data_IF_384816080894
#
_entry.id   IF_384816080894
#
_cell.length_a   1.000
_cell.length_b   1.000
_cell.length_c   1.000
_cell.angle_alpha   90.00
_cell.angle_beta   90.00
_cell.angle_gamma   90.00
#
_symmetry.space_group_name_H-M   'P 1'
#
loop_
_entity.id
_entity.type
_entity.pdbx_description
1 polymer ?
#
# COMPACT_ATOMS: atom_id res chain seq x y z
N UNK A 1 42.15 17.20 -24.75
CA UNK A 1 41.67 17.42 -23.47
C UNK A 1 40.02 18.23 -23.49
N UNK A 2 40.04 19.46 -24.17
CA UNK A 2 38.31 19.62 -24.68
C UNK A 2 37.20 19.10 -24.16
N UNK A 3 37.42 18.27 -24.78
CA UNK A 3 36.19 16.47 -25.57
C UNK A 3 35.98 16.22 -24.27
N UNK A 4 36.81 16.03 -23.52
CA UNK A 4 36.95 14.82 -22.15
C UNK A 4 36.32 15.44 -21.51
N UNK A 5 36.78 16.74 -21.40
CA UNK A 5 36.49 17.97 -19.72
C UNK A 5 34.69 18.42 -20.23
N UNK A 6 34.23 18.40 -21.53
CA UNK A 6 32.80 18.73 -22.02
C UNK A 6 32.00 17.42 -21.56
N UNK A 7 32.36 16.19 -21.71
CA UNK A 7 31.83 15.10 -21.64
C UNK A 7 31.54 14.62 -19.91
N UNK A 8 32.54 15.13 -19.15
CA UNK A 8 32.41 15.01 -17.52
C UNK A 8 31.71 16.06 -17.50
N UNK A 9 31.54 17.27 -17.39
CA UNK A 9 30.69 18.00 -17.25
C UNK A 9 28.92 17.80 -17.62
N UNK A 10 28.78 17.90 -19.11
CA UNK A 10 27.98 17.12 -19.54
C UNK A 10 27.14 15.64 -18.54
N UNK A 11 28.05 15.00 -18.36
CA UNK A 11 27.91 13.85 -17.75
C UNK A 11 27.50 14.16 -15.90
N UNK A 12 28.54 15.42 -15.26
CA UNK A 12 27.64 15.44 -14.21
C UNK A 12 26.92 16.57 -14.06
N UNK A 13 26.03 17.13 -14.98
CA UNK A 13 25.32 17.84 -15.66
C UNK A 13 23.96 17.22 -15.65
N UNK A 14 24.11 16.27 -16.18
CA UNK A 14 22.95 14.68 -16.16
C UNK A 14 22.87 13.72 -14.88
N UNK A 15 23.55 14.17 -14.29
CA UNK A 15 23.47 13.24 -12.84
C UNK A 15 23.24 13.77 -12.19
N UNK A 16 23.49 15.24 -11.79
CA UNK A 16 22.66 16.03 -11.31
C UNK A 16 21.54 16.49 -11.49
N UNK A 17 20.67 16.76 -12.75
CA UNK A 17 19.75 16.91 -12.61
C UNK A 17 18.41 15.85 -13.03
N UNK A 18 18.90 14.57 -13.17
CA UNK A 18 18.53 13.01 -12.68
C UNK A 18 18.46 13.05 -11.37
N UNK A 19 19.23 13.39 -10.24
CA UNK A 19 19.12 13.53 -8.87
C UNK A 19 17.83 14.48 -8.70
N UNK A 20 17.93 15.77 -9.39
CA UNK A 20 16.56 16.64 -8.78
C UNK A 20 15.51 16.32 -9.04
N UNK A 21 15.45 15.66 -10.90
CA UNK A 21 14.13 14.91 -10.79
C UNK A 21 13.63 13.71 -10.12
N UNK A 22 14.11 12.91 -10.42
CA UNK A 22 13.86 11.66 -8.77
C UNK A 22 13.75 12.36 -8.06
N UNK A 23 13.91 13.52 -6.86
CA UNK A 23 13.47 14.33 -5.90
C UNK A 23 12.15 15.08 -6.23
N UNK A 24 11.82 15.56 -6.79
CA UNK A 24 10.91 16.31 -7.55
C UNK A 24 9.37 15.07 -7.71
N UNK A 25 10.36 13.96 -8.21
CA UNK A 25 8.63 12.77 -8.68
C UNK A 25 8.70 12.13 -7.35
N UNK A 26 9.50 11.90 -6.24
CA UNK A 26 9.41 11.41 -5.11
C UNK A 26 8.24 12.41 -4.16
N UNK A 27 9.05 13.79 -4.02
CA UNK A 27 8.21 14.88 -3.49
C UNK A 27 6.48 14.41 -3.87
N UNK A 28 6.74 14.53 -5.33
CA UNK A 28 5.01 14.65 -6.01
C UNK A 28 4.12 13.50 -5.60
N UNK A 29 4.76 12.25 -5.36
CA UNK A 29 4.02 10.92 -5.29
C UNK A 29 4.32 10.50 -3.28
N UNK A 30 4.87 11.41 -2.98
CA UNK A 30 5.29 11.43 -1.36
C UNK A 30 3.78 11.16 -0.42
N UNK A 31 2.75 12.06 -0.72
CA UNK A 31 1.81 12.67 0.48
C UNK A 31 1.13 11.71 -0.13
N UNK A 32 0.35 11.71 -1.50
CA UNK A 32 -0.62 10.75 -1.63
C UNK A 32 -0.09 9.52 -1.14
N UNK A 33 0.80 8.48 -1.19
CA UNK A 33 1.59 7.33 -0.60
C UNK A 33 1.04 7.57 0.51
N UNK A 34 1.18 9.04 1.55
CA UNK A 34 1.38 8.69 3.11
C UNK A 34 -0.06 8.65 3.15
N UNK A 35 -1.16 9.53 2.72
CA UNK A 35 -2.34 9.55 3.04
C UNK A 35 -2.98 8.08 2.76
N UNK A 36 -2.60 7.41 1.72
CA UNK A 36 -2.98 5.76 1.42
C UNK A 36 -2.45 4.86 2.07
N UNK A 37 -1.32 5.14 2.37
CA UNK A 37 -0.63 3.76 3.96
C UNK A 37 -1.71 4.63 5.11
N UNK A 38 -1.73 5.32 5.46
CA UNK A 38 -2.74 6.19 6.61
C UNK A 38 -3.63 5.43 6.70
N UNK A 39 -4.38 5.90 5.28
CA UNK A 39 -5.85 5.29 5.74
C UNK A 39 -6.16 3.66 5.55
N UNK A 40 -5.59 2.87 4.48
CA UNK A 40 -4.96 1.32 4.61
C UNK A 40 -4.55 1.03 5.87
N UNK A 41 -3.58 1.44 6.91
CA UNK A 41 -3.72 1.04 8.10
C UNK A 41 -4.49 1.40 9.16
N UNK A 42 -5.40 2.25 9.48
CA UNK A 42 -6.44 2.73 10.12
C UNK A 42 -7.34 1.83 10.10
N UNK A 43 -7.38 1.61 8.61
CA UNK A 43 -8.62 0.40 8.55
C UNK A 43 -8.05 -0.78 9.00
N UNK A 44 -6.97 -1.76 8.78
CA UNK A 44 -6.60 -2.77 9.03
C UNK A 44 -6.36 -2.61 10.64
N UNK A 45 -5.70 -1.49 11.44
CA UNK A 45 -6.02 -1.49 12.90
C UNK A 45 -7.70 -1.81 13.19
N UNK A 46 -8.72 -1.26 12.84
CA UNK A 46 -10.27 -1.11 12.97
C UNK A 46 -10.47 -3.10 12.85
N UNK A 47 -9.96 -3.69 11.91
CA UNK A 47 -10.07 -4.79 11.86
C UNK A 47 -9.75 -5.68 12.60
N UNK A 48 -8.35 -5.65 12.76
CA UNK A 48 -7.84 -6.65 14.05
C UNK A 48 -7.89 -6.17 15.11
N UNK A 49 -7.79 -4.85 15.91
CA UNK A 49 -8.14 -4.81 17.26
C UNK A 49 -9.06 -4.19 17.57
N UNK A 50 -10.10 -3.34 17.10
CA UNK A 50 -10.98 -3.29 16.61
C UNK A 50 -12.17 -4.02 16.63
N UNK A 51 -13.68 -3.36 16.40
CA UNK A 51 -14.92 -4.33 16.32
C UNK A 51 -15.30 -3.86 14.82
N UNK A 52 -14.29 -3.66 13.68
CA UNK A 52 -15.00 -3.09 12.57
C UNK A 52 -15.78 -3.96 12.03
N UNK A 53 -15.63 -5.62 12.18
CA UNK A 53 -16.39 -6.91 11.64
C UNK A 53 -17.95 -7.23 12.20
N UNK A 54 -17.80 -6.39 13.35
CA UNK A 54 -19.02 -6.47 14.02
C UNK A 54 -20.63 -6.20 12.80
N UNK A 55 -20.47 -4.97 12.41
CA UNK A 55 -21.06 -4.59 11.45
C UNK A 55 -21.13 -4.80 10.01
N UNK A 56 -20.95 -6.40 9.91
CA UNK A 56 -20.73 -6.97 8.70
C UNK A 56 -22.49 -6.70 8.06
N UNK A 57 -22.51 -7.46 9.27
CA UNK A 57 -23.97 -8.13 9.23
C UNK A 57 -25.24 -7.07 8.80
N UNK A 58 -25.09 -5.98 8.90
CA UNK A 58 -25.88 -4.28 8.63
C UNK A 58 -25.65 -4.07 7.47
N UNK A 59 -26.98 -4.36 6.87
CA UNK A 59 -26.88 -3.71 5.09
C UNK A 59 -26.56 -2.39 4.74
N UNK A 60 -26.56 -1.68 5.61
CA UNK A 60 -26.30 0.01 5.18
C UNK A 60 -24.89 0.17 5.22
N UNK A 61 -24.10 -0.63 6.20
CA UNK A 61 -23.00 -0.59 6.72
C UNK A 61 -22.10 -1.31 6.04
N UNK A 62 -22.62 -2.75 5.44
CA UNK A 62 -21.96 -3.53 4.33
C UNK A 62 -20.83 -2.78 2.92
N UNK A 63 -21.32 -2.36 2.15
CA UNK A 63 -20.99 -1.61 1.38
C UNK A 63 -19.53 -0.69 1.99
N UNK A 64 -19.83 0.25 3.21
CA UNK A 64 -18.68 0.49 3.52
C UNK A 64 -17.29 -0.37 4.42
N UNK A 65 -18.18 -1.68 4.41
CA UNK A 65 -17.01 -2.30 4.81
C UNK A 65 -16.24 -3.53 3.79
N UNK A 66 -16.54 -3.45 2.35
CA UNK A 66 -16.22 -4.15 2.24
C UNK A 66 -15.45 -3.54 0.58
N UNK A 67 -16.67 -2.61 -0.09
CA UNK A 67 -16.17 -1.72 -1.19
C UNK A 67 -15.11 -0.66 -0.70
N UNK A 68 -15.52 -0.51 0.71
CA UNK A 68 -14.27 0.62 1.26
C UNK A 68 -12.90 -0.10 1.60
N UNK A 69 -12.98 -0.72 2.36
CA UNK A 69 -11.94 -1.62 2.45
C UNK A 69 -11.23 -1.91 1.10
N UNK A 70 -12.04 -3.06 0.21
CA UNK A 70 -11.62 -3.15 -1.74
C UNK A 70 -10.64 -1.86 -2.17
N UNK A 71 -11.54 -0.86 -2.21
CA UNK A 71 -11.20 0.87 -2.44
C UNK A 71 -9.44 1.17 -1.37
N UNK A 72 -9.63 0.79 -0.30
CA UNK A 72 -8.13 1.02 0.45
C UNK A 72 -7.01 0.62 -0.48
N UNK A 73 -7.23 -0.89 -0.02
CA UNK A 73 -6.23 -1.56 -0.65
C UNK A 73 -5.52 -1.12 -2.46
N UNK A 74 -6.80 -0.94 -3.15
CA UNK A 74 -6.51 -0.61 -4.38
C UNK A 74 -5.91 0.84 -4.63
N UNK A 75 -6.13 2.04 -3.57
CA UNK A 75 -5.77 2.88 -3.47
C UNK A 75 -4.25 2.99 -3.25
N UNK A 76 -3.83 2.22 -2.05
CA UNK A 76 -2.03 1.77 -2.21
C UNK A 76 -2.01 1.53 -3.14
N UNK A 77 -2.18 0.13 -3.45
CA UNK A 77 -1.67 -0.46 -4.81
C UNK A 77 -1.67 0.55 -6.09
N UNK A 78 -2.34 1.16 -6.02
CA UNK A 78 -2.53 2.31 -7.23
C UNK A 78 -1.09 3.35 -7.25
N UNK A 79 -0.98 3.56 -5.96
CA UNK A 79 0.34 4.90 -5.46
C UNK A 79 1.06 3.83 -5.70
N UNK A 80 1.65 2.83 -5.05
CA UNK A 80 3.08 1.56 -5.46
C UNK A 80 3.38 1.55 -6.86
N UNK A 81 2.02 1.44 -7.36
CA UNK A 81 2.21 1.20 -8.95
C UNK A 81 2.74 2.73 -10.09
N UNK A 82 2.12 3.53 -9.60
CA UNK A 82 2.44 4.98 -10.06
C UNK A 82 3.91 5.38 -10.05
N UNK A 83 4.08 4.92 -8.30
CA UNK A 83 5.99 5.10 -8.11
C UNK A 83 6.93 3.84 -8.50
N UNK A 84 6.32 2.91 -8.84
CA UNK A 84 7.47 1.82 -9.45
C UNK A 84 7.22 2.44 -11.16
N UNK A 85 6.36 2.43 -11.67
CA UNK A 85 6.45 2.95 -13.28
C UNK A 85 7.14 4.09 -13.35
N UNK A 86 7.07 5.23 -12.78
CA UNK A 86 7.90 6.42 -12.55
C UNK A 86 9.30 6.21 -11.67
N UNK A 87 9.00 5.46 -10.69
CA UNK A 87 10.65 5.27 -9.94
C UNK A 87 11.72 4.36 -10.65
N UNK A 88 11.03 3.83 -12.20
CA UNK A 88 12.44 3.42 -13.02
C UNK A 88 13.97 4.63 -13.05
N UNK A 89 13.54 5.46 -12.32
CA UNK A 89 14.41 6.75 -12.27
C UNK A 89 15.08 6.52 -10.88
N UNK A 90 14.43 6.36 -9.69
CA UNK A 90 14.54 6.30 -8.95
C UNK A 90 16.03 5.12 -8.16
N UNK A 91 15.89 4.28 -9.28
CA UNK A 91 16.88 3.38 -8.22
C UNK A 91 18.53 3.67 -8.78
N UNK A 92 18.72 4.65 -8.81
CA UNK A 92 20.00 5.46 -8.88
C UNK A 92 19.62 6.42 -8.34
N UNK A 93 19.08 6.81 -7.04
CA UNK A 93 18.62 7.26 -5.71
C UNK A 93 19.98 6.59 -5.14
N UNK A 94 21.02 7.12 -4.32
CA UNK A 94 22.12 6.40 -3.08
C UNK A 94 21.66 6.97 -1.93
N UNK A 95 19.84 7.76 -1.76
CA UNK A 95 19.93 7.97 -0.29
C UNK A 95 19.33 6.98 0.38
N UNK A 96 19.64 6.86 1.85
CA UNK A 96 19.02 6.03 2.28
C UNK A 96 17.59 5.55 2.80
N UNK A 97 17.13 6.91 2.47
CA UNK A 97 15.31 6.78 2.59
C UNK A 97 14.64 6.17 1.48
N UNK A 98 14.95 6.32 0.60
CA UNK A 98 14.82 5.90 -0.51
C UNK A 98 14.90 4.32 -0.68
N UNK A 99 15.95 3.68 -0.31
CA UNK A 99 16.12 2.22 0.06
C UNK A 99 15.08 1.63 1.20
N UNK A 100 15.16 2.57 2.03
CA UNK A 100 13.99 1.90 3.40
C UNK A 100 12.96 1.67 2.86
N UNK A 101 12.32 2.82 1.92
CA UNK A 101 10.89 2.49 1.57
C UNK A 101 10.85 1.70 0.95
N UNK A 102 11.63 1.45 -0.64
CA UNK A 102 12.06 0.19 -1.16
C UNK A 102 11.67 -1.04 -0.63
N UNK A 103 12.60 -1.25 0.52
CA UNK A 103 12.49 -2.19 1.20
C UNK A 103 11.08 -2.52 1.89
N UNK A 104 10.59 -1.70 2.19
CA UNK A 104 9.15 -1.76 2.88
C UNK A 104 8.21 -2.45 1.67
N UNK A 105 8.01 -1.35 1.02
CA UNK A 105 7.21 -1.66 -0.48
C UNK A 105 7.33 -2.83 -0.87
N UNK A 106 8.48 -3.61 -0.66
CA UNK A 106 9.00 -5.27 -0.92
C UNK A 106 8.44 -6.06 -0.14
N UNK A 107 9.00 -5.51 1.20
CA UNK A 107 8.31 -6.46 2.59
C UNK A 107 6.79 -6.31 2.75
N UNK A 108 5.83 -5.72 2.19
CA UNK A 108 4.56 -5.08 2.21
C UNK A 108 3.84 -6.22 0.92
N UNK A 109 4.80 -6.52 -0.44
CA UNK A 109 3.99 -7.13 -1.41
C UNK A 109 4.66 -8.26 -0.76
N UNK A 110 5.94 -9.03 -0.16
CA UNK A 110 5.70 -10.59 0.30
C UNK A 110 4.98 -10.88 1.24
N UNK A 111 4.22 -9.98 2.01
CA UNK A 111 3.50 -10.51 3.19
C UNK A 111 2.03 -10.31 2.37
N UNK A 112 1.76 -9.62 1.41
CA UNK A 112 0.58 -10.16 0.61
C UNK A 112 0.26 -11.15 -0.03
N UNK A 113 1.85 -11.74 -0.98
CA UNK A 113 1.63 -12.87 -1.55
C UNK A 113 2.11 -14.14 -1.41
N UNK A 114 2.63 -14.09 -0.17
CA UNK A 114 3.20 -15.73 0.62
C UNK A 114 2.24 -15.96 1.36
N UNK A 115 2.30 -17.32 0.79
CA UNK A 115 1.21 -18.46 1.71
C UNK A 115 2.00 -19.14 2.32
N UNK A 116 3.40 -19.07 2.60
CA UNK A 116 4.63 -19.80 3.78
C UNK A 116 3.95 -20.20 4.95
N UNK A 117 2.55 -19.52 5.34
CA UNK A 117 2.32 -19.03 6.82
C UNK A 117 0.85 -20.09 6.87
N UNK A 118 0.89 -21.17 7.51
CA UNK A 118 -0.78 -21.55 7.20
C UNK A 118 -2.01 -20.89 8.20
N UNK A 119 -2.75 -20.92 7.72
CA UNK A 119 -4.22 -20.69 8.69
C UNK A 119 -4.39 -18.93 8.12
N UNK A 120 -3.19 -18.50 6.86
CA UNK A 120 -3.17 -16.79 6.89
C UNK A 120 -3.76 -16.49 5.40
N UNK A 121 -4.39 -17.62 5.10
CA UNK A 121 -4.90 -17.29 3.72
C UNK A 121 -5.75 -16.19 3.57
N UNK A 122 -6.27 -15.16 4.65
CA UNK A 122 -7.35 -13.94 3.89
C UNK A 122 -6.32 -12.59 3.49
N UNK A 123 -6.97 -12.02 2.39
CA UNK A 123 -6.41 -11.20 2.02
C UNK A 123 -4.79 -11.20 1.29
N UNK A 124 -4.44 -12.53 0.67
CA UNK A 124 -3.82 -12.90 -0.07
C UNK A 124 -3.87 -12.50 -1.11
N UNK A 125 -2.59 -11.70 -1.97
CA UNK A 125 -2.75 -11.42 -3.22
C UNK A 125 -2.14 -11.49 -3.91
N UNK A 126 -1.41 -12.68 -4.82
CA UNK A 126 -0.83 -13.14 -5.53
C UNK A 126 0.10 -11.75 -6.40
N UNK A 127 1.44 -11.73 -6.84
CA UNK A 127 1.78 -10.58 -7.68
C UNK A 127 1.10 -9.87 -8.98
N UNK A 128 0.45 -10.97 -9.95
CA UNK A 128 -0.35 -10.75 -11.15
C UNK A 128 -1.82 -9.38 -9.88
N UNK A 129 -2.44 -10.35 -9.06
CA UNK A 129 -3.20 -9.45 -8.69
C UNK A 129 -2.98 -8.06 -8.49
N UNK A 130 -1.74 -7.94 -7.10
CA UNK A 130 -1.64 -6.60 -6.56
C UNK A 130 -1.23 -5.52 -8.04
N UNK A 131 -0.57 -6.06 -9.31
CA UNK A 131 -0.20 -5.20 -10.12
C UNK A 131 -1.50 -4.91 -11.01
N UNK A 132 -2.25 -6.09 -11.32
CA UNK A 132 -3.74 -5.23 -11.97
C UNK A 132 -4.45 -4.73 -11.45
N UNK A 133 -4.69 -4.66 -10.20
CA UNK A 133 -5.15 -3.70 -8.85
C UNK A 133 -4.77 -2.31 -9.28
N UNK A 134 -3.25 -2.36 -9.19
CA UNK A 134 -2.40 -0.89 -9.47
C UNK A 134 -2.84 -0.14 -10.73
N UNK A 135 -3.09 -1.10 -11.69
CA UNK A 135 -3.19 -0.61 -12.74
C UNK A 135 -4.76 -0.63 -13.25
N UNK A 136 -5.62 -0.86 -12.64
CA UNK A 136 -6.96 -1.02 -13.31
C UNK A 136 -7.33 0.76 -11.99
N UNK A 137 -7.01 0.77 -11.40
CA UNK A 137 -6.81 1.79 -10.07
C UNK A 137 -6.03 3.01 -10.70
N UNK A 138 -5.10 2.79 -11.69
CA UNK A 138 -4.45 3.87 -12.30
C UNK A 138 -5.28 4.79 -13.26
N UNK A 139 -5.12 6.08 -13.49
CA UNK A 139 -5.99 6.54 -14.38
C UNK A 139 -4.66 7.73 -15.34
N UNK A 140 -4.90 8.39 -15.80
CA UNK A 140 -4.08 9.33 -16.78
C UNK A 140 -3.12 9.15 -18.06
N UNK A 141 -2.57 10.19 -18.39
CA UNK A 141 -1.24 9.59 -19.61
C UNK A 141 0.12 10.23 -19.25
N UNK A 142 -0.37 11.52 -18.94
CA UNK A 142 1.36 12.14 -18.66
C UNK A 142 1.22 12.61 -17.00
N UNK A 143 0.38 12.90 -16.70
CA UNK A 143 0.14 12.63 -15.14
C UNK A 143 -0.65 11.73 -14.42
N UNK A 144 -0.43 10.50 -13.48
CA UNK A 144 -0.96 9.56 -12.82
C UNK A 144 -1.82 9.52 -12.15
N UNK A 145 -2.74 8.99 -11.87
CA UNK A 145 -3.27 9.48 -10.44
C UNK A 145 -4.38 8.23 -9.77
N UNK A 146 -4.30 8.18 -8.71
CA UNK A 146 -5.72 6.94 -8.36
C UNK A 146 -6.91 7.24 -8.97
N UNK A 147 -7.91 6.69 -9.35
CA UNK A 147 -9.48 6.57 -9.38
C UNK A 147 -10.19 6.75 -8.00
N UNK A 148 -10.80 7.51 -7.76
CA UNK A 148 -11.53 8.33 -6.48
C UNK A 148 -12.90 6.85 -6.39
N UNK A 149 -12.70 7.82 -4.94
CA UNK A 149 -13.74 6.29 -4.06
C UNK A 149 -14.95 6.24 -4.93
N UNK A 150 -15.55 7.35 -5.47
CA UNK A 150 -17.00 7.08 -6.37
C UNK A 150 -16.51 6.67 -7.52
N UNK A 151 -15.81 7.05 -8.33
CA UNK A 151 -15.89 6.34 -9.64
C UNK A 151 -15.26 5.05 -9.39
N UNK A 152 -14.74 4.45 -8.19
CA UNK A 152 -14.27 3.09 -7.87
C UNK A 152 -15.74 1.96 -7.41
N UNK A 153 -16.33 2.79 -6.70
CA UNK A 153 -17.68 2.16 -6.34
C UNK A 153 -18.62 1.80 -7.36
N UNK A 154 -19.12 3.15 -8.25
CA UNK A 154 -19.53 2.41 -9.53
C UNK A 154 -18.80 2.13 -10.84
N UNK A 155 -18.05 1.54 -10.45
CA UNK A 155 -17.27 0.67 -11.52
C UNK A 155 -17.09 -0.90 -10.58
N UNK A 156 -16.83 -1.08 -9.66
CA UNK A 156 -17.03 -2.04 -8.98
C UNK A 156 -18.73 -2.72 -9.11
N UNK A 157 -19.67 -1.68 -8.90
CA UNK A 157 -20.84 -2.38 -8.89
C UNK A 157 -21.51 -2.85 -10.24
N UNK A 158 -20.68 -1.93 -11.11
CA UNK A 158 -21.36 -2.43 -12.54
C UNK A 158 -20.53 -3.31 -13.53
N UNK A 159 -19.13 -3.23 -13.09
CA UNK A 159 -18.28 -4.08 -13.73
C UNK A 159 -17.47 -5.34 -13.31
N UNK A 160 -18.46 -6.57 -13.37
CA UNK A 160 -17.70 -7.69 -12.70
C UNK A 160 -16.40 -7.88 -13.20
N UNK A 161 -15.97 -7.64 -14.37
CA UNK A 161 -14.33 -7.72 -14.71
C UNK A 161 -13.59 -6.76 -13.64
N UNK A 162 -13.81 -5.71 -13.55
CA UNK A 162 -13.05 -4.78 -12.58
C UNK A 162 -13.44 -5.36 -10.99
N UNK A 163 -14.54 -5.78 -10.91
CA UNK A 163 -14.70 -6.73 -9.27
C UNK A 163 -13.54 -7.64 -9.29
N UNK A 164 -13.80 -8.82 -9.92
CA UNK A 164 -12.92 -9.83 -10.24
C UNK A 164 -11.63 -9.49 -9.07
N UNK A 165 -10.71 -8.86 -9.47
CA UNK A 165 -9.61 -8.16 -8.80
C UNK A 165 -9.61 -8.15 -7.49
N UNK A 166 -11.02 -7.79 -6.65
CA UNK A 166 -11.23 -7.15 -5.44
C UNK A 166 -11.40 -8.70 -4.72
N UNK A 167 -12.08 -9.40 -5.39
CA UNK A 167 -12.62 -10.70 -4.51
C UNK A 167 -12.23 -11.10 -3.69
N UNK A 168 -10.66 -11.34 -3.68
CA UNK A 168 -10.07 -11.97 -2.76
C UNK A 168 -9.75 -11.13 -1.34
N UNK A 169 -10.34 -9.39 -1.20
CA UNK A 169 -10.32 -8.77 -0.32
C UNK A 169 -11.70 -8.88 0.00
N UNK A 170 -12.55 -9.33 -0.96
CA UNK A 170 -14.01 -9.99 -0.03
C UNK A 170 -14.13 -10.93 0.90
N UNK A 171 -13.48 -12.21 0.28
CA UNK A 171 -13.22 -13.11 0.81
C UNK A 171 -12.84 -13.19 1.91
N UNK A 172 -11.38 -12.32 2.02
CA UNK A 172 -10.78 -12.13 3.20
C UNK A 172 -11.36 -11.65 4.53
N UNK A 173 -12.51 -10.68 4.15
CA UNK A 173 -13.07 -10.22 5.02
C UNK A 173 -14.24 -11.56 5.62
N UNK A 174 -15.23 -11.88 4.71
CA UNK A 174 -15.71 -13.02 5.34
C UNK A 174 -14.61 -14.16 6.38
N UNK A 175 -14.10 -14.69 5.59
CA UNK A 175 -12.93 -15.20 6.50
C UNK A 175 -12.79 -15.17 7.50
N UNK A 176 -12.73 -13.14 7.76
CA UNK A 176 -12.08 -12.43 9.73
C UNK A 176 -13.17 -13.13 9.69
N UNK A 177 -14.43 -13.22 9.39
CA UNK A 177 -15.70 -13.10 10.20
C UNK A 177 -15.80 -14.29 10.95
N UNK A 178 -15.40 -15.38 9.86
CA UNK A 178 -15.71 -16.71 10.33
C UNK A 178 -14.85 -17.41 11.37
N UNK A 179 -13.69 -16.85 11.15
CA UNK A 179 -12.36 -17.00 12.04
C UNK A 179 -13.10 -16.62 14.02
N UNK A 180 -13.58 -14.90 13.47
CA UNK A 180 -13.89 -14.28 15.00
C UNK A 180 -14.99 -15.11 15.82
N UNK A 181 -15.90 -15.77 15.13
CA UNK A 181 -17.25 -16.54 15.51
C UNK A 181 -16.51 -17.69 16.35
N UNK A 182 -15.42 -18.13 15.20
CA UNK A 182 -14.48 -18.98 16.19
C UNK A 182 -13.68 -18.88 17.04
N UNK A 183 -13.24 -17.68 17.62
CA UNK A 183 -12.39 -17.30 18.45
C UNK A 183 -10.27 -17.56 17.86
N UNK A 184 -10.63 -17.88 16.44
CA UNK A 184 -9.33 -18.05 15.87
C UNK A 184 -8.31 -16.72 15.11
N UNK A 185 -7.10 -16.23 16.00
CA UNK A 185 -6.57 -14.90 15.96
C UNK A 185 -5.56 -15.37 14.34
N UNK A 186 -5.31 -16.35 14.33
CA UNK A 186 -4.57 -16.88 12.75
C UNK A 186 -4.73 -16.25 11.52
N UNK A 187 -6.17 -15.84 11.17
CA UNK A 187 -6.11 -15.76 9.93
C UNK A 187 -5.78 -13.95 10.01
N UNK A 188 -6.06 -13.00 11.19
CA UNK A 188 -5.47 -12.10 11.31
C UNK A 188 -4.10 -11.47 10.95
N UNK A 189 -2.92 -12.39 10.90
CA UNK A 189 -1.84 -12.55 11.13
C UNK A 189 -1.14 -11.74 9.89
N UNK A 190 -1.33 -12.08 9.01
CA UNK A 190 -1.39 -10.89 7.47
C UNK A 190 -1.34 -9.50 7.57
N UNK A 191 -2.69 -9.04 8.47
CA UNK A 191 -3.49 -8.12 8.63
C UNK A 191 -2.38 -7.01 9.52
N UNK A 192 -2.12 -7.90 10.87
CA UNK A 192 -1.09 -7.16 11.50
C UNK A 192 0.31 -7.17 11.31
N UNK A 193 1.01 -7.66 10.21
CA UNK A 193 2.23 -7.78 9.68
C UNK A 193 2.26 -6.76 8.80
N UNK A 194 1.31 -6.44 7.77
CA UNK A 194 1.18 -5.35 7.10
C UNK A 194 0.31 -3.89 7.47
N UNK A 195 -0.24 -4.00 8.84
CA UNK A 195 -0.40 -2.72 9.50
C UNK A 195 0.81 -2.58 10.13
N UNK A 196 2.14 -3.28 10.76
CA UNK A 196 2.95 -2.61 11.07
C UNK A 196 3.75 -2.09 10.19
N UNK A 197 4.29 -2.81 8.72
CA UNK A 197 4.93 -2.29 8.06
C UNK A 197 4.25 -0.99 7.30
N UNK A 198 3.14 -0.89 7.05
CA UNK A 198 2.46 0.70 7.01
C UNK A 198 2.65 1.86 8.16
N UNK A 199 3.06 1.61 8.92
CA UNK A 199 3.77 2.12 10.41
C UNK A 199 4.91 2.80 9.68
N UNK A 200 5.75 1.29 9.53
CA UNK A 200 7.27 1.67 9.28
C UNK A 200 7.43 2.64 7.88
N UNK A 201 6.45 2.68 7.10
CA UNK A 201 6.18 3.19 6.01
C UNK A 201 6.24 4.59 6.09
N UNK A 202 4.92 4.83 6.43
CA UNK A 202 4.26 6.41 7.23
C UNK A 202 5.36 6.64 8.11
N UNK A 203 6.54 5.38 8.90
CA UNK A 203 7.54 6.75 9.33
C UNK A 203 8.40 7.25 8.69
N UNK A 204 8.47 6.13 7.73
CA UNK A 204 10.07 7.14 6.42
C UNK A 204 9.54 8.40 5.96
N UNK A 205 8.08 8.50 5.43
CA UNK A 205 7.43 9.44 4.56
C UNK A 205 7.25 10.56 5.38
N UNK A 206 6.77 10.27 6.67
CA UNK A 206 6.46 11.50 6.88
C UNK A 206 7.58 11.56 9.04
N UNK A 207 8.57 11.45 8.22
CA UNK A 207 9.90 12.09 8.97
C UNK A 207 9.87 13.07 10.25
N UNK A 208 9.62 14.30 9.36
CA UNK A 208 9.12 15.46 10.44
C UNK A 208 7.97 15.08 11.43
N UNK A 209 6.90 14.61 10.89
CA UNK A 209 6.10 13.97 11.87
C UNK A 209 4.78 15.56 11.59
N UNK A 210 4.76 15.98 10.73
CA UNK A 210 4.34 16.93 10.33
C UNK A 210 2.57 16.49 10.03
N UNK A 211 2.96 15.83 9.57
CA UNK A 211 1.42 14.83 9.03
C UNK A 211 0.12 14.34 9.83
N UNK A 212 -0.80 15.11 9.66
CA UNK A 212 -2.03 14.40 10.72
C UNK A 212 -2.07 12.65 11.00
N UNK A 213 -2.97 12.78 12.04
CA UNK A 213 -2.95 11.21 12.53
C UNK A 213 -1.89 10.73 13.10
N UNK A 214 -1.26 11.45 14.33
CA UNK A 214 -0.24 10.98 14.87
C UNK A 214 -0.72 10.19 16.04
N UNK A 215 -1.67 10.01 16.59
CA UNK A 215 -2.72 9.34 17.45
C UNK A 215 -2.87 8.23 16.50
N UNK A 216 -3.24 7.93 15.86
CA UNK A 216 -3.53 6.14 14.93
C UNK A 216 -2.14 5.67 14.50
N UNK A 217 -1.10 5.78 14.84
CA UNK A 217 0.03 5.41 14.31
C UNK A 217 0.24 4.20 15.48
N UNK A 218 0.01 3.70 16.33
CA UNK A 218 0.21 2.43 17.08
C UNK A 218 -0.10 1.02 16.38
N UNK A 219 1.24 0.25 16.71
CA UNK A 219 1.14 -1.36 16.15
C UNK A 219 -0.21 -1.47 16.82
N UNK A 220 -0.54 -2.30 16.00
CA UNK A 220 -1.48 -4.09 16.42
C UNK A 220 -0.38 -4.63 17.35
N UNK A 221 -0.86 -5.89 17.94
CA UNK A 221 -0.51 -6.81 18.46
C UNK A 221 0.54 -7.04 17.96
N UNK A 222 2.09 -8.06 18.38
CA UNK A 222 2.85 -8.74 17.10
C UNK A 222 2.39 -9.87 17.25
N UNK A 223 3.00 -10.18 16.07
CA UNK A 223 2.64 -11.74 15.10
C UNK A 223 4.00 -12.29 14.96
N UNK A 224 4.48 -13.59 15.59
CA UNK A 224 5.77 -14.76 15.48
C UNK A 224 6.20 -13.71 13.92
N UNK A 225 7.49 -13.62 13.47
CA UNK A 225 8.14 -13.41 12.33
C UNK A 225 7.50 -12.11 11.51
N UNK A 226 7.53 -10.83 12.62
CA UNK A 226 6.62 -9.89 12.07
C UNK A 226 8.74 -9.26 11.81
N UNK A 227 8.73 -9.01 10.17
CA UNK A 227 9.58 -8.03 9.39
C UNK A 227 9.87 -6.61 9.86
N UNK A 228 8.86 -6.41 10.86
CA UNK A 228 8.75 -4.47 11.14
C UNK A 228 9.88 -4.31 12.13
N UNK A 229 10.01 -2.64 12.26
CA UNK A 229 10.80 -2.09 12.66
C UNK A 229 10.43 -1.79 14.53
N UNK A 230 9.10 -2.11 14.86
CA UNK A 230 8.18 -2.25 15.75
C UNK A 230 8.14 -3.38 16.81
N UNK A 231 9.12 -4.51 16.35
CA UNK A 231 8.23 -6.11 16.73
C UNK A 231 9.88 -6.51 17.97
#
# INVERSE_FOLDING_TARGET
VAAAFTGWVTWFIDEVRRRADAKKLVAKYHDPLLLASLDLQSRLFNMTQQNLLVHVEDEEKKDLIFVYTAFLFGQFLSWTYILRREAQFLRFSTQKNSREMSRILEAISHVLYTDANPGEGPFMLWKGQQMAIGEVMTRGDDQLYCVGYSTFTMEYKNDPEFRRWFIPIETGIQDLVQAGKRRDRVPTYRLRRLQHLLIDLIMILDEDGEGEGRTRRGYVDAVSGCDCNGC
#
